data_IF_267521617084
#
_entry.id   IF_267521617084
#
_cell.length_a   1.000
_cell.length_b   1.000
_cell.length_c   1.000
_cell.angle_alpha   90.00
_cell.angle_beta   90.00
_cell.angle_gamma   90.00
#
_symmetry.space_group_name_H-M   'P 1'
#
loop_
_entity.id
_entity.type
_entity.pdbx_description
1 polymer ?
#
# COMPACT_ATOMS: atom_id res chain seq x y z
N UNK A 1 43.22 -73.32 78.30
CA UNK A 1 43.18 -72.30 77.60
C UNK A 1 41.60 -72.08 77.05
N UNK A 2 40.94 -71.53 77.83
CA UNK A 2 39.66 -71.60 78.17
C UNK A 2 38.69 -71.31 76.77
N UNK A 3 37.35 -72.47 76.31
CA UNK A 3 36.55 -72.51 75.25
C UNK A 3 35.48 -71.34 75.15
N UNK A 4 35.48 -70.04 76.09
CA UNK A 4 34.45 -69.05 76.41
C UNK A 4 35.76 -68.17 75.90
N UNK A 5 37.05 -67.99 75.63
CA UNK A 5 38.02 -67.17 74.58
C UNK A 5 37.89 -67.56 72.71
N UNK A 6 37.61 -68.66 72.59
CA UNK A 6 37.02 -69.21 71.50
C UNK A 6 36.12 -68.39 70.72
N UNK A 7 34.75 -68.81 71.34
CA UNK A 7 33.54 -68.37 71.52
C UNK A 7 33.23 -66.48 71.75
N UNK A 8 33.85 -65.70 71.89
CA UNK A 8 34.06 -64.59 72.12
C UNK A 8 35.24 -63.75 70.16
N UNK A 9 35.95 -64.85 70.45
CA UNK A 9 36.73 -64.72 69.16
C UNK A 9 35.49 -64.65 68.20
N UNK A 10 34.73 -66.58 68.12
CA UNK A 10 33.81 -65.83 66.87
C UNK A 10 33.14 -65.19 67.00
N UNK A 11 32.66 -64.49 67.97
CA UNK A 11 31.06 -63.53 68.02
C UNK A 11 32.15 -62.45 67.63
N UNK A 12 32.98 -61.68 67.94
CA UNK A 12 33.59 -60.79 67.53
C UNK A 12 34.24 -60.54 65.91
N UNK A 13 34.27 -61.66 65.51
CA UNK A 13 34.76 -62.35 63.73
C UNK A 13 32.87 -61.61 63.44
N UNK A 14 31.92 -62.56 63.74
CA UNK A 14 30.80 -62.33 63.00
C UNK A 14 30.35 -60.82 63.04
N UNK A 15 30.46 -60.14 64.54
CA UNK A 15 30.50 -58.63 64.48
C UNK A 15 30.84 -57.76 63.41
N UNK A 16 32.09 -57.78 63.20
CA UNK A 16 32.82 -57.31 62.21
C UNK A 16 32.25 -57.57 60.80
N UNK A 17 32.54 -59.04 60.45
CA UNK A 17 31.92 -59.18 58.84
C UNK A 17 30.83 -58.50 58.97
N UNK A 18 29.78 -58.38 60.00
CA UNK A 18 28.24 -57.78 59.63
C UNK A 18 28.28 -56.53 59.24
N UNK A 19 29.37 -55.55 60.41
CA UNK A 19 29.78 -54.22 60.27
C UNK A 19 30.42 -54.00 58.67
N UNK A 20 31.12 -54.66 58.04
CA UNK A 20 31.99 -54.65 56.87
C UNK A 20 30.89 -55.28 55.51
N UNK A 21 30.05 -55.88 55.99
CA UNK A 21 28.81 -56.00 54.70
C UNK A 21 27.88 -54.49 55.20
N UNK A 22 27.47 -54.30 56.46
CA UNK A 22 26.86 -52.84 56.29
C UNK A 22 27.76 -51.92 55.95
N UNK A 23 28.53 -51.84 55.76
CA UNK A 23 29.37 -50.82 55.38
C UNK A 23 29.62 -50.71 53.81
N UNK A 24 30.08 -51.50 53.28
CA UNK A 24 29.89 -52.38 51.46
C UNK A 24 28.64 -51.75 51.34
N UNK A 25 27.39 -52.16 51.92
CA UNK A 25 25.84 -51.69 51.82
C UNK A 25 25.79 -50.03 51.56
N UNK A 26 26.23 -49.67 52.54
CA UNK A 26 26.48 -48.18 52.45
C UNK A 26 26.99 -47.72 51.86
N UNK A 27 27.97 -48.13 51.32
CA UNK A 27 28.64 -47.48 50.38
C UNK A 27 28.35 -47.85 48.71
N UNK A 28 27.76 -48.53 48.54
CA UNK A 28 26.68 -49.34 47.17
C UNK A 28 25.92 -48.75 47.12
N UNK A 29 25.21 -48.51 48.33
CA UNK A 29 23.76 -47.33 48.26
C UNK A 29 24.10 -45.86 47.74
N UNK A 30 24.77 -45.41 48.13
CA UNK A 30 25.38 -43.89 48.27
C UNK A 30 25.92 -43.95 46.48
N UNK A 31 27.01 -44.90 46.02
CA UNK A 31 27.18 -44.83 44.43
C UNK A 31 25.83 -44.44 43.59
N UNK A 32 24.93 -45.69 44.04
CA UNK A 32 23.77 -45.95 43.18
C UNK A 32 23.18 -44.65 43.28
N UNK A 33 22.92 -43.74 44.40
CA UNK A 33 22.47 -42.70 44.84
C UNK A 33 22.72 -41.63 43.95
N UNK A 34 24.20 -41.51 43.64
CA UNK A 34 24.80 -40.64 43.05
C UNK A 34 24.80 -40.27 41.60
N UNK A 35 24.64 -41.41 40.94
CA UNK A 35 24.67 -42.36 40.00
C UNK A 35 23.15 -41.94 39.32
N UNK A 36 22.17 -41.92 39.84
CA UNK A 36 20.74 -41.71 39.83
C UNK A 36 20.38 -40.49 39.87
N UNK A 37 20.87 -39.78 40.97
CA UNK A 37 20.90 -38.16 41.07
C UNK A 37 21.19 -37.63 39.70
N UNK A 38 22.65 -37.83 39.30
CA UNK A 38 23.15 -37.05 37.92
C UNK A 38 22.88 -37.67 36.82
N UNK A 39 21.60 -38.80 36.71
CA UNK A 39 21.03 -39.17 35.70
C UNK A 39 19.81 -38.08 35.32
N UNK A 40 19.06 -38.31 36.59
CA UNK A 40 17.96 -37.45 36.64
C UNK A 40 18.56 -35.92 36.39
N UNK A 41 19.64 -35.20 37.15
CA UNK A 41 20.02 -33.94 36.45
C UNK A 41 19.97 -33.66 35.19
N UNK A 42 20.74 -34.32 34.71
CA UNK A 42 21.35 -34.73 33.56
C UNK A 42 20.60 -34.38 32.32
N UNK A 43 19.63 -35.33 32.37
CA UNK A 43 18.67 -35.58 31.54
C UNK A 43 17.76 -33.66 31.89
N UNK A 44 17.15 -33.66 33.07
CA UNK A 44 16.33 -31.91 32.95
C UNK A 44 17.12 -31.32 32.45
N UNK A 45 18.71 -30.64 32.88
CA UNK A 45 19.29 -30.42 32.03
C UNK A 45 19.04 -30.21 30.66
N UNK A 46 19.05 -31.40 30.00
CA UNK A 46 19.24 -31.78 28.32
C UNK A 46 17.86 -30.87 28.34
N UNK A 47 16.43 -31.46 28.71
CA UNK A 47 15.49 -30.60 28.33
C UNK A 47 14.85 -29.14 28.17
N UNK A 48 15.75 -28.43 29.09
CA UNK A 48 16.19 -27.05 29.68
C UNK A 48 16.66 -26.80 28.89
N UNK A 49 17.94 -26.90 28.61
CA UNK A 49 18.88 -26.37 27.05
C UNK A 49 17.71 -26.37 25.97
N UNK A 50 17.41 -27.43 25.47
CA UNK A 50 16.65 -27.58 24.29
C UNK A 50 15.54 -26.52 24.35
N UNK A 51 15.07 -26.22 25.33
CA UNK A 51 13.78 -25.49 24.90
C UNK A 51 14.12 -24.06 25.36
N UNK A 52 15.49 -23.40 25.95
CA UNK A 52 16.37 -22.67 26.11
C UNK A 52 16.90 -22.05 24.74
N UNK A 53 17.11 -23.06 24.17
CA UNK A 53 17.39 -22.48 22.75
C UNK A 53 16.22 -22.78 22.14
N UNK A 54 15.42 -23.32 21.65
CA UNK A 54 13.59 -23.23 21.23
C UNK A 54 14.04 -21.65 21.41
N UNK A 55 13.50 -21.02 22.71
CA UNK A 55 13.09 -19.86 23.09
C UNK A 55 14.11 -18.64 22.52
N UNK A 56 15.66 -18.71 22.82
CA UNK A 56 16.58 -17.80 21.94
C UNK A 56 16.41 -17.93 20.29
N UNK A 57 16.17 -18.68 19.96
CA UNK A 57 15.68 -18.99 18.23
C UNK A 57 14.47 -17.90 17.87
N UNK A 58 13.54 -17.99 18.70
CA UNK A 58 12.50 -17.26 18.35
C UNK A 58 12.51 -15.74 18.61
N UNK A 59 13.81 -15.54 19.77
CA UNK A 59 13.50 -14.23 19.80
C UNK A 59 14.17 -13.58 18.82
N UNK A 60 14.84 -13.76 18.09
CA UNK A 60 15.87 -14.25 17.32
C UNK A 60 15.27 -14.21 16.35
N UNK A 61 14.42 -13.98 15.62
CA UNK A 61 13.37 -14.37 14.75
C UNK A 61 12.10 -13.12 14.79
N UNK A 62 11.98 -13.15 16.20
CA UNK A 62 10.98 -12.12 16.47
C UNK A 62 11.34 -10.33 16.43
N UNK A 63 12.65 -10.89 16.67
CA UNK A 63 13.56 -9.48 16.67
C UNK A 63 13.50 -8.76 14.83
N UNK A 64 13.83 -10.03 14.41
CA UNK A 64 14.22 -9.52 12.29
C UNK A 64 12.70 -8.95 12.32
N UNK A 65 11.78 -10.52 12.70
CA UNK A 65 10.24 -9.31 11.50
C UNK A 65 9.72 -8.08 12.50
N UNK A 66 10.29 -7.54 13.52
CA UNK A 66 9.82 -6.20 14.39
C UNK A 66 10.49 -5.27 13.51
N UNK A 67 11.86 -5.65 13.23
CA UNK A 67 12.58 -4.72 12.23
C UNK A 67 12.60 -4.48 10.74
N UNK A 68 11.84 -5.72 10.29
CA UNK A 68 11.29 -6.05 9.04
C UNK A 68 9.72 -4.69 8.96
N UNK A 69 9.05 -5.10 9.83
CA UNK A 69 7.66 -4.75 10.20
C UNK A 69 8.18 -2.88 10.12
N UNK A 70 8.76 -2.84 11.23
CA UNK A 70 9.32 -1.52 11.52
C UNK A 70 9.84 -0.29 10.08
N UNK A 71 10.60 -1.33 9.30
CA UNK A 71 10.90 -0.24 8.04
C UNK A 71 9.87 -0.83 7.22
N UNK A 72 9.14 -1.61 6.90
CA UNK A 72 7.95 -1.72 6.30
C UNK A 72 7.23 -0.02 6.37
N UNK A 73 6.81 -0.48 7.68
CA UNK A 73 6.11 0.86 8.08
C UNK A 73 6.34 2.47 7.96
N UNK A 74 7.58 2.08 8.11
CA UNK A 74 8.08 3.79 7.66
C UNK A 74 8.40 4.31 5.97
N UNK A 75 8.52 2.95 5.09
CA UNK A 75 8.07 3.15 3.78
C UNK A 75 6.61 3.11 2.91
N UNK A 76 5.53 2.80 3.80
CA UNK A 76 4.10 2.84 4.02
C UNK A 76 3.99 4.57 4.16
N UNK A 77 4.52 5.30 5.69
CA UNK A 77 4.50 6.32 5.80
C UNK A 77 5.10 7.47 4.58
N UNK A 78 5.71 7.09 4.02
CA UNK A 78 6.82 8.28 2.71
C UNK A 78 5.64 7.78 1.63
N UNK A 79 4.72 6.88 1.33
CA UNK A 79 4.42 6.23 0.35
C UNK A 79 3.03 7.27 0.95
N UNK A 80 2.59 6.97 1.54
CA UNK A 80 1.27 8.08 1.59
C UNK A 80 1.39 9.59 1.86
N UNK A 81 2.75 10.15 2.42
CA UNK A 81 3.05 11.42 2.81
C UNK A 81 2.97 12.08 0.64
N UNK A 82 3.88 10.78 0.01
CA UNK A 82 4.16 11.02 -1.84
C UNK A 82 2.87 11.52 -2.17
N UNK A 83 1.74 10.36 -1.76
CA UNK A 83 0.16 10.45 -2.34
C UNK A 83 0.24 11.86 -1.84
N UNK A 84 -0.32 12.62 -0.52
CA UNK A 84 -0.81 13.44 -0.41
C UNK A 84 -0.35 14.57 -0.75
N UNK A 85 0.51 14.89 -1.07
CA UNK A 85 2.02 15.96 -2.21
C UNK A 85 1.23 15.78 -3.22
N UNK A 86 0.33 14.31 -4.23
CA UNK A 86 0.58 14.51 -5.51
C UNK A 86 -0.93 15.29 -5.06
N UNK A 87 -1.76 14.60 -4.56
CA UNK A 87 -3.56 15.25 -4.04
C UNK A 87 -3.05 16.69 -3.85
N UNK A 88 -2.51 17.57 -3.48
CA UNK A 88 -2.54 18.95 -2.91
C UNK A 88 -1.99 19.69 -4.40
N UNK A 89 -0.87 18.85 -5.29
CA UNK A 89 -0.49 19.33 -6.28
C UNK A 89 -1.88 19.43 -7.99
N UNK A 90 -2.67 17.96 -7.17
CA UNK A 90 -3.81 18.26 -8.18
C UNK A 90 -4.80 19.39 -7.69
N UNK A 91 -4.96 19.72 -6.47
CA UNK A 91 -6.09 20.40 -6.16
C UNK A 91 -5.55 21.81 -6.54
N UNK A 92 -4.00 22.23 -6.43
CA UNK A 92 -3.79 23.34 -6.82
C UNK A 92 -3.70 23.65 -7.79
N UNK A 93 -3.40 23.11 -9.10
CA UNK A 93 -3.65 22.79 -10.53
C UNK A 93 -5.11 23.25 -11.05
N UNK A 94 -5.99 22.26 -10.44
CA UNK A 94 -7.87 22.96 -10.17
C UNK A 94 -7.81 24.13 -10.04
N UNK A 95 -7.34 24.72 -9.09
CA UNK A 95 -7.30 25.96 -8.53
C UNK A 95 -7.03 26.94 -9.76
N UNK A 96 -5.88 26.89 -10.29
CA UNK A 96 -5.08 27.25 -11.23
C UNK A 96 -5.97 27.61 -12.53
N UNK A 97 -6.84 26.10 -12.34
CA UNK A 97 -8.00 26.06 -13.84
C UNK A 97 -8.85 26.61 -13.67
N UNK A 98 -9.55 26.97 -12.51
CA UNK A 98 -10.53 27.71 -12.39
C UNK A 98 -9.91 29.03 -12.22
N UNK A 99 -9.44 29.46 -11.95
CA UNK A 99 -8.69 31.50 -11.88
C UNK A 99 -8.77 31.97 -13.56
N UNK A 100 -8.18 30.73 -14.59
CA UNK A 100 -8.48 31.06 -15.97
C UNK A 100 -9.62 30.74 -16.57
N UNK A 101 -10.76 30.17 -15.85
CA UNK A 101 -12.39 30.52 -16.41
C UNK A 101 -12.72 31.16 -16.09
N UNK A 102 -12.46 31.73 -14.81
CA UNK A 102 -12.84 33.11 -14.26
C UNK A 102 -13.03 34.03 -14.96
N UNK A 103 -11.75 34.45 -16.51
CA UNK A 103 -11.79 35.28 -17.28
C UNK A 103 -12.78 35.02 -18.68
N UNK A 104 -13.63 35.87 -18.63
CA UNK A 104 -14.55 35.08 -19.36
C UNK A 104 -14.45 35.54 -21.10
N UNK A 105 -13.59 36.15 -21.18
CA UNK A 105 -12.54 36.23 -22.53
C UNK A 105 -11.77 35.41 -22.98
N UNK A 106 -10.97 34.88 -22.40
CA UNK A 106 -9.93 33.46 -22.60
C UNK A 106 -10.60 31.98 -22.60
N UNK A 107 -11.88 32.18 -21.74
CA UNK A 107 -12.83 31.24 -21.79
C UNK A 107 -13.67 30.74 -23.00
N UNK A 108 -13.93 31.95 -23.51
CA UNK A 108 -14.69 31.89 -24.46
C UNK A 108 -13.85 31.00 -25.37
N UNK A 109 -12.82 31.88 -25.85
CA UNK A 109 -12.11 31.29 -27.01
C UNK A 109 -11.43 29.80 -26.73
N UNK A 110 -10.88 29.68 -25.51
CA UNK A 110 -11.16 28.07 -25.38
C UNK A 110 -12.23 26.74 -25.58
N UNK A 111 -12.95 27.39 -25.21
CA UNK A 111 -14.55 26.54 -25.28
C UNK A 111 -14.64 26.59 -26.83
N UNK A 112 -14.92 27.56 -27.40
CA UNK A 112 -14.47 27.42 -29.15
C UNK A 112 -13.65 26.32 -29.64
N UNK A 113 -12.30 26.44 -29.28
CA UNK A 113 -11.18 25.18 -29.49
C UNK A 113 -11.68 23.86 -29.35
N UNK A 114 -12.19 23.55 -27.83
CA UNK A 114 -12.46 22.61 -27.38
C UNK A 114 -13.77 21.84 -27.96
N UNK A 115 -14.68 22.77 -28.49
CA UNK A 115 -15.89 22.14 -29.32
C UNK A 115 -15.30 21.81 -30.75
N UNK A 116 -14.41 22.53 -31.56
CA UNK A 116 -14.12 22.75 -32.63
C UNK A 116 -13.33 21.60 -33.10
N UNK A 117 -12.40 20.74 -31.53
CA UNK A 117 -11.62 19.38 -31.72
C UNK A 117 -12.74 18.41 -31.52
N UNK A 118 -13.35 18.40 -31.04
CA UNK A 118 -14.48 17.11 -30.88
C UNK A 118 -15.31 16.90 -31.54
N UNK A 119 -15.40 18.32 -32.58
CA UNK A 119 -16.44 17.83 -33.96
C UNK A 119 -15.47 17.29 -34.47
N UNK A 120 -14.25 17.46 -34.89
CA UNK A 120 -13.42 17.22 -35.73
C UNK A 120 -13.22 15.27 -35.39
N UNK A 121 -13.42 15.27 -34.16
CA UNK A 121 -13.24 14.06 -33.63
C UNK A 121 -14.35 12.77 -34.15
N UNK A 122 -15.15 13.38 -33.88
CA UNK A 122 -16.69 12.94 -34.72
C UNK A 122 -16.93 12.59 -35.28
N UNK A 123 -17.02 13.23 -36.45
CA UNK A 123 -16.89 13.70 -37.82
C UNK A 123 -18.41 13.28 -37.83
N UNK A 124 -19.69 13.16 -37.16
CA UNK A 124 -21.27 12.90 -37.22
C UNK A 124 -21.97 14.19 -37.07
N UNK A 125 -23.35 13.76 -37.18
CA UNK A 125 -23.78 14.56 -36.31
C UNK A 125 -24.04 14.78 -34.64
N UNK A 126 -23.88 16.14 -34.00
CA UNK A 126 -23.52 16.07 -32.87
C UNK A 126 -24.53 16.80 -31.53
N UNK A 127 -24.38 16.13 -30.79
CA UNK A 127 -25.18 16.25 -29.20
C UNK A 127 -24.25 17.07 -28.32
N UNK A 128 -24.41 18.21 -28.29
CA UNK A 128 -22.91 19.21 -27.22
C UNK A 128 -23.75 19.45 -26.09
N UNK A 129 -23.12 18.26 -24.99
CA UNK A 129 -23.64 18.84 -23.27
C UNK A 129 -22.36 19.92 -23.00
N UNK A 130 -23.07 20.81 -21.93
CA UNK A 130 -22.24 21.69 -21.16
C UNK A 130 -22.75 22.00 -19.54
N UNK A 131 -22.39 22.69 -18.79
CA UNK A 131 -22.61 23.48 -17.89
C UNK A 131 -24.06 24.24 -18.31
N UNK A 132 -24.52 24.47 -17.42
CA UNK A 132 -25.94 25.19 -17.01
C UNK A 132 -25.11 27.16 -17.58
N UNK A 133 -24.09 27.00 -16.78
CA UNK A 133 -23.63 28.50 -17.11
C UNK A 133 -23.38 28.42 -18.42
N UNK A 134 -22.69 27.88 -19.27
CA UNK A 134 -22.19 27.65 -20.40
C UNK A 134 -22.61 28.44 -21.31
N UNK A 135 -24.03 27.01 -20.99
CA UNK A 135 -25.29 26.96 -22.38
C UNK A 135 -25.63 28.21 -23.55
N UNK A 136 -25.75 29.23 -22.68
CA UNK A 136 -25.78 30.87 -22.79
C UNK A 136 -25.22 30.88 -24.59
N UNK A 137 -23.75 30.93 -23.84
CA UNK A 137 -22.93 31.07 -24.44
C UNK A 137 -22.99 29.85 -25.88
N UNK A 138 -22.54 28.85 -25.92
CA UNK A 138 -22.54 27.96 -26.54
C UNK A 138 -23.86 27.87 -27.23
N UNK A 139 -25.28 28.18 -27.45
CA UNK A 139 -26.44 28.27 -28.00
C UNK A 139 -26.13 29.19 -29.00
N UNK A 140 -25.45 30.47 -28.75
CA UNK A 140 -25.06 31.49 -29.56
C UNK A 140 -24.24 30.85 -30.84
N UNK A 141 -23.15 30.11 -30.08
CA UNK A 141 -22.15 29.78 -31.70
C UNK A 141 -22.66 28.81 -32.44
N UNK A 142 -23.79 28.14 -31.97
CA UNK A 142 -24.57 26.95 -32.73
C UNK A 142 -24.03 26.83 -34.46
N UNK A 143 -24.81 28.21 -35.08
CA UNK A 143 -24.40 28.73 -36.56
C UNK A 143 -23.16 28.39 -36.91
N UNK A 144 -22.07 29.52 -36.16
CA UNK A 144 -20.92 30.06 -36.34
C UNK A 144 -20.20 28.69 -36.38
N UNK A 145 -20.20 27.51 -35.60
CA UNK A 145 -19.68 26.12 -35.16
C UNK A 145 -20.10 25.45 -36.96
N UNK A 146 -21.23 24.98 -37.52
CA UNK A 146 -21.77 24.45 -38.26
C UNK A 146 -20.88 25.20 -39.55
N UNK A 147 -21.06 26.33 -39.60
CA UNK A 147 -20.60 27.14 -40.71
C UNK A 147 -18.97 26.76 -41.02
N UNK A 148 -18.26 27.17 -39.41
CA UNK A 148 -16.39 27.04 -39.78
C UNK A 148 -17.00 24.95 -39.85
N UNK A 149 -17.47 24.23 -39.19
CA UNK A 149 -17.17 22.71 -40.00
C UNK A 149 -17.49 22.80 -41.23
N UNK A 150 -18.15 22.67 -41.78
CA UNK A 150 -18.11 22.80 -43.30
C UNK A 150 -17.41 23.62 -44.07
N UNK A 151 -16.90 24.69 -43.52
CA UNK A 151 -15.93 25.38 -44.44
C UNK A 151 -14.56 24.27 -44.34
N UNK A 152 -14.27 23.75 -43.24
CA UNK A 152 -13.26 23.08 -43.17
C UNK A 152 -12.81 21.49 -42.97
N UNK A 153 -14.76 21.05 -43.40
CA UNK A 153 -14.41 19.34 -43.68
C UNK A 153 -15.21 19.29 -45.03
N UNK A 154 -16.13 19.70 -45.55
CA UNK A 154 -16.91 19.66 -46.90
C UNK A 154 -18.08 19.04 -46.77
N UNK A 155 -18.13 18.46 -45.23
CA UNK A 155 -19.47 18.36 -44.79
C UNK A 155 -20.33 18.92 -43.86
N UNK A 156 -21.56 18.94 -44.06
CA UNK A 156 -22.66 19.53 -43.16
C UNK A 156 -22.91 18.72 -41.96
N UNK A 157 -22.93 19.45 -41.29
CA UNK A 157 -23.47 18.10 -39.68
C UNK A 157 -24.70 19.53 -38.85
N UNK A 158 -25.42 18.91 -38.14
CA UNK A 158 -26.49 18.99 -37.13
C UNK A 158 -25.90 19.39 -36.25
N UNK A 159 -26.16 20.36 -34.94
CA UNK A 159 -25.41 20.64 -33.84
C UNK A 159 -26.77 20.83 -32.90
N UNK A 160 -26.82 19.90 -32.18
CA UNK A 160 -28.15 20.58 -30.63
C UNK A 160 -27.41 20.41 -29.08
N UNK A 161 -27.93 20.91 -29.14
CA UNK A 161 -27.54 21.14 -27.35
C UNK A 161 -28.01 20.13 -26.46
N UNK A 162 -27.55 19.52 -26.04
CA UNK A 162 -28.16 18.52 -24.62
C UNK A 162 -29.37 18.72 -23.90
N UNK A 163 -29.91 18.20 -23.47
CA UNK A 163 -31.15 19.25 -22.83
C UNK A 163 -30.64 18.35 -21.37
N UNK A 164 -30.00 17.51 -20.68
CA UNK A 164 -29.03 17.22 -19.85
C UNK A 164 -27.79 17.90 -19.52
N UNK A 165 -27.67 18.91 -18.56
CA UNK A 165 -26.34 20.06 -18.14
C UNK A 165 -25.45 18.83 -17.35
N UNK A 166 -24.08 19.24 -17.39
CA UNK A 166 -22.81 18.44 -16.67
C UNK A 166 -22.53 19.11 -15.38
N UNK A 167 -22.21 18.44 -14.32
CA UNK A 167 -22.01 18.93 -13.07
C UNK A 167 -21.05 20.11 -13.01
N UNK A 168 -20.87 21.47 -13.02
CA UNK A 168 -20.00 22.22 -12.59
C UNK A 168 -18.96 21.92 -11.76
N UNK A 169 -19.23 20.62 -10.92
CA UNK A 169 -17.93 20.56 -9.31
C UNK A 169 -17.33 19.42 -10.05
N UNK A 170 -17.39 18.65 -11.32
CA UNK A 170 -16.87 17.62 -11.44
C UNK A 170 -15.98 18.03 -13.16
N UNK A 171 -17.14 19.00 -13.84
CA UNK A 171 -16.05 18.76 -15.50
C UNK A 171 -15.44 20.05 -15.33
N UNK A 172 -15.17 20.83 -14.39
CA UNK A 172 -14.57 22.36 -14.45
C UNK A 172 -14.89 23.40 -15.43
N UNK A 173 -15.38 23.04 -16.84
CA UNK A 173 -15.37 23.49 -17.60
C UNK A 173 -15.49 22.77 -18.79
N UNK A 174 -15.86 23.62 -20.11
CA UNK A 174 -15.87 22.86 -21.78
C UNK A 174 -17.03 22.16 -21.79
N UNK A 175 -16.89 20.97 -22.74
CA UNK A 175 -18.16 20.10 -23.48
C UNK A 175 -17.80 18.71 -22.91
N UNK A 176 -19.04 17.97 -23.02
CA UNK A 176 -19.06 16.81 -23.97
C UNK A 176 -19.79 16.55 -25.07
N UNK A 177 -19.22 16.19 -26.30
CA UNK A 177 -19.87 16.21 -27.50
C UNK A 177 -20.09 14.60 -27.71
N UNK A 178 -21.49 14.65 -28.13
CA UNK A 178 -22.08 12.95 -28.37
C UNK A 178 -22.23 13.27 -29.76
N UNK A 179 -22.76 11.63 -30.61
CA UNK A 179 -23.09 11.21 -31.75
C UNK A 179 -24.32 11.36 -31.39
N UNK A 180 -25.19 11.86 -32.59
CA UNK A 180 -26.80 11.70 -32.32
C UNK A 180 -27.09 10.59 -32.08
N UNK A 181 -26.91 9.15 -32.15
CA UNK A 181 -27.01 8.31 -31.90
C UNK A 181 -26.68 7.95 -30.49
N UNK A 182 -25.79 8.59 -29.99
CA UNK A 182 -25.37 8.23 -28.70
C UNK A 182 -24.07 7.72 -28.54
N UNK A 183 -23.65 6.74 -29.30
CA UNK A 183 -22.94 5.96 -29.48
C UNK A 183 -21.36 6.38 -29.13
N UNK A 184 -20.92 7.54 -29.80
CA UNK A 184 -19.91 8.12 -29.24
C UNK A 184 -19.76 9.18 -28.68
N UNK A 185 -19.04 9.10 -28.04
CA UNK A 185 -18.59 10.32 -26.90
C UNK A 185 -17.42 11.00 -26.24
N UNK A 186 -17.33 11.89 -26.79
CA UNK A 186 -15.65 13.03 -26.97
C UNK A 186 -16.34 13.93 -25.63
N UNK A 187 -15.14 12.99 -24.36
CA UNK A 187 -15.53 14.37 -23.37
C UNK A 187 -14.09 15.03 -23.66
N UNK A 188 -14.52 16.11 -23.37
CA UNK A 188 -13.02 17.50 -23.70
C UNK A 188 -13.29 17.70 -22.35
N UNK A 189 -13.69 17.74 -21.36
CA UNK A 189 -14.12 18.36 -20.09
C UNK A 189 -13.10 18.60 -19.47
N UNK A 190 -12.74 19.98 -18.91
CA UNK A 190 -11.01 20.76 -18.00
C UNK A 190 -10.70 19.42 -17.33
N UNK A 191 -11.68 19.01 -16.59
CA UNK A 191 -11.48 18.11 -15.64
C UNK A 191 -10.33 16.87 -15.80
N UNK A 192 -11.56 16.11 -16.95
CA UNK A 192 -11.04 14.73 -18.01
C UNK A 192 -9.54 15.22 -18.89
N UNK A 193 -9.46 15.94 -19.43
CA UNK A 193 -8.28 16.29 -19.94
C UNK A 193 -6.97 16.36 -18.84
N UNK A 194 -7.27 17.27 -17.29
CA UNK A 194 -6.12 17.10 -16.68
C UNK A 194 -6.02 15.61 -16.20
N UNK A 195 -6.65 15.14 -15.85
CA UNK A 195 -6.46 13.92 -15.22
C UNK A 195 -5.68 13.02 -16.41
N UNK A 196 -6.44 12.92 -17.72
CA UNK A 196 -5.76 12.53 -18.67
C UNK A 196 -3.88 12.97 -18.69
N UNK A 197 -3.56 14.95 -18.80
CA UNK A 197 -2.40 14.95 -18.83
C UNK A 197 -1.64 14.31 -17.27
N UNK A 198 -2.23 14.61 -16.77
CA UNK A 198 -1.69 13.81 -15.26
C UNK A 198 -0.97 12.56 -15.39
N UNK A 199 -1.90 11.73 -15.97
CA UNK A 199 -1.58 10.42 -16.19
C UNK A 199 -0.66 9.92 -17.10
N UNK A 200 -0.44 10.47 -17.79
CA UNK A 200 0.62 10.59 -19.30
C UNK A 200 1.73 11.17 -18.33
N UNK A 201 1.97 11.98 -17.95
CA UNK A 201 2.96 12.61 -17.19
C UNK A 201 3.14 12.68 -15.78
N UNK A 202 2.50 11.77 -15.15
CA UNK A 202 2.80 11.09 -14.11
C UNK A 202 4.50 10.60 -13.61
N UNK A 203 5.15 10.22 -14.58
CA UNK A 203 6.57 10.17 -14.55
C UNK A 203 7.41 11.14 -14.59
N UNK A 204 7.06 11.78 -15.02
CA UNK A 204 7.94 13.18 -15.41
C UNK A 204 7.58 14.12 -14.13
N UNK A 205 6.00 14.32 -13.57
CA UNK A 205 6.04 14.80 -12.13
C UNK A 205 6.69 14.03 -11.36
N UNK A 206 6.64 13.06 -10.97
CA UNK A 206 7.70 12.15 -9.97
C UNK A 206 8.90 12.14 -9.96
N UNK A 207 9.43 12.50 -11.39
CA UNK A 207 10.49 12.90 -11.45
C UNK A 207 11.42 14.31 -10.69
N UNK A 208 10.49 15.10 -11.06
CA UNK A 208 10.35 16.80 -11.17
C UNK A 208 10.66 16.73 -8.92
N UNK A 209 9.34 15.92 -8.73
CA UNK A 209 9.14 16.13 -7.05
C UNK A 209 10.06 15.53 -6.01
N UNK A 210 9.96 14.32 -6.66
CA UNK A 210 10.97 13.34 -5.70
C UNK A 210 12.17 12.99 -5.81
N UNK A 211 12.86 13.34 -6.92
CA UNK A 211 14.04 12.41 -7.54
C UNK A 211 15.42 14.09 -6.31
N UNK A 212 15.95 12.64 -5.45
CA UNK A 212 17.15 13.00 -4.87
C UNK A 212 18.12 13.94 -5.32
N UNK A 213 18.53 13.80 -6.24
CA UNK A 213 19.50 14.27 -7.74
C UNK A 213 18.95 15.66 -7.85
N UNK A 214 17.69 16.18 -8.56
CA UNK A 214 17.08 17.70 -8.33
C UNK A 214 17.34 18.53 -7.65
N UNK A 215 16.92 17.94 -6.34
CA UNK A 215 17.01 19.02 -5.20
C UNK A 215 18.01 18.98 -4.59
N UNK A 216 19.43 18.89 -5.07
CA UNK A 216 20.41 19.39 -4.81
C UNK A 216 21.54 20.24 -5.32
#
# INVERSE_FOLDING_TARGET
>A
MSEARQIQSMIDFIEREAQEKAEELDAAAQEEYDVEKMRLVEAEKTKIRATAEKKRKQVDVNRRVARANYSKMQRLRVMEERAKIMEQLHEQTRQKIMAKIADPSQYKAMLTSLIHQSLLSLRTDAVIQCRQEDAAEVNRQIHELEKWYKEKTGASISIQTGKTFLNSKEAWGGVVVMSADGHIVCNNTLSYRTETCFNEQLPTVRYHLFNPEVSA
#
